data_IF_731815128376
#
_entry.id   IF_731815128376
#
_cell.length_a   1.000
_cell.length_b   1.000
_cell.length_c   1.000
_cell.angle_alpha   90.00
_cell.angle_beta   90.00
_cell.angle_gamma   90.00
#
_symmetry.space_group_name_H-M   'P 1'
#
loop_
_entity.id
_entity.type
_entity.pdbx_description
1 polymer ?
#
# COMPACT_ATOMS: atom_id res chain seq x y z
N UNK A 1 -55.52 36.87 -10.85
CA UNK A 1 -55.12 37.72 -11.94
C UNK A 1 -53.90 37.63 -12.59
N UNK A 2 -54.15 37.17 -13.59
CA UNK A 2 -53.03 37.08 -14.59
C UNK A 2 -51.86 36.56 -14.55
N UNK A 3 -51.79 35.59 -15.82
CA UNK A 3 -50.84 35.33 -16.06
C UNK A 3 -49.98 35.79 -17.49
N UNK A 4 -48.80 36.25 -17.16
CA UNK A 4 -47.73 36.24 -18.70
C UNK A 4 -46.62 35.70 -18.92
N UNK A 5 -47.02 34.58 -20.01
CA UNK A 5 -46.08 34.31 -20.58
C UNK A 5 -45.33 34.89 -21.90
N UNK A 6 -43.70 34.79 -21.92
CA UNK A 6 -43.60 35.23 -22.97
C UNK A 6 -41.80 34.54 -23.48
N UNK A 7 -41.75 33.69 -24.71
CA UNK A 7 -41.14 32.60 -25.03
C UNK A 7 -40.43 33.82 -25.68
N UNK A 8 -39.03 33.30 -26.04
CA UNK A 8 -38.00 33.86 -27.15
C UNK A 8 -37.03 32.85 -27.54
N UNK A 9 -37.51 32.17 -28.84
CA UNK A 9 -36.67 31.60 -29.73
C UNK A 9 -35.77 32.83 -30.67
N UNK A 10 -34.29 31.99 -31.06
CA UNK A 10 -33.68 32.22 -31.67
C UNK A 10 -32.66 31.13 -32.17
N UNK A 11 -32.71 30.77 -32.83
CA UNK A 11 -32.31 30.51 -33.98
C UNK A 11 -30.17 30.45 -34.65
N UNK A 12 -30.19 29.39 -35.03
CA UNK A 12 -28.63 29.06 -35.34
C UNK A 12 -28.28 29.95 -36.39
N UNK A 13 -26.91 29.90 -36.29
CA UNK A 13 -26.11 29.86 -37.75
C UNK A 13 -24.94 29.45 -37.42
N UNK A 14 -24.87 28.04 -38.15
CA UNK A 14 -23.55 27.12 -38.59
C UNK A 14 -22.64 28.23 -39.79
N UNK A 15 -21.24 28.06 -39.64
CA UNK A 15 -20.36 28.09 -40.74
C UNK A 15 -19.20 27.38 -40.86
N UNK A 16 -19.62 26.43 -41.56
CA UNK A 16 -18.13 26.18 -41.96
C UNK A 16 -17.15 26.59 -42.76
N UNK A 17 -15.78 26.24 -42.34
CA UNK A 17 -15.02 26.56 -43.34
C UNK A 17 -13.81 25.35 -43.43
N UNK A 18 -13.25 25.02 -44.71
CA UNK A 18 -12.85 23.85 -45.19
C UNK A 18 -11.12 23.90 -45.45
N UNK A 19 -10.50 23.12 -44.84
CA UNK A 19 -9.72 22.31 -45.99
C UNK A 19 -8.29 23.46 -46.12
N UNK A 20 -6.74 23.09 -45.62
CA UNK A 20 -5.80 22.83 -47.03
C UNK A 20 -4.81 21.77 -46.38
N UNK A 21 -4.59 21.05 -47.06
CA UNK A 21 -3.65 19.74 -47.06
C UNK A 21 -2.06 20.39 -47.23
N UNK A 22 -1.28 20.03 -46.50
CA UNK A 22 0.25 19.86 -47.15
C UNK A 22 1.13 18.56 -46.78
N UNK A 23 1.42 18.06 -47.56
CA UNK A 23 2.24 16.48 -47.74
C UNK A 23 4.07 17.31 -47.74
N UNK A 24 4.61 17.04 -47.39
CA UNK A 24 6.08 16.84 -47.60
C UNK A 24 6.58 15.42 -46.87
N UNK A 25 7.29 14.15 -47.12
CA UNK A 25 7.94 13.71 -48.14
C UNK A 25 9.34 13.21 -46.62
N UNK A 26 9.54 12.11 -46.96
CA UNK A 26 10.41 11.14 -46.56
C UNK A 26 12.07 11.51 -47.07
N UNK A 27 12.76 11.28 -45.77
CA UNK A 27 14.33 10.74 -46.53
C UNK A 27 15.01 9.74 -45.35
N UNK A 28 14.91 8.48 -45.86
CA UNK A 28 15.44 7.64 -45.41
C UNK A 28 16.87 7.78 -45.69
N UNK A 29 18.03 7.86 -44.76
CA UNK A 29 19.21 6.98 -44.75
C UNK A 29 19.71 6.06 -43.41
N UNK A 30 19.63 4.99 -44.81
CA UNK A 30 20.29 3.54 -43.90
C UNK A 30 22.02 4.05 -43.99
N UNK A 31 22.49 3.98 -43.22
CA UNK A 31 24.07 3.66 -43.05
C UNK A 31 24.22 2.15 -42.07
N UNK A 32 25.37 1.13 -43.07
CA UNK A 32 25.55 -0.08 -43.06
C UNK A 32 27.25 0.19 -42.78
N UNK A 33 27.81 -0.12 -41.60
CA UNK A 33 28.90 -1.01 -41.12
C UNK A 33 29.19 -1.73 -40.66
N UNK A 34 30.09 -2.18 -41.40
CA UNK A 34 31.04 -3.26 -41.23
C UNK A 34 31.73 -4.09 -40.10
N UNK A 35 31.52 -5.11 -39.97
CA UNK A 35 32.27 -6.23 -39.23
C UNK A 35 33.73 -6.29 -39.70
N UNK A 36 35.15 -5.93 -38.23
CA UNK A 36 35.97 -6.08 -38.84
C UNK A 36 36.36 -7.21 -37.31
N UNK A 37 36.53 -8.56 -37.89
CA UNK A 37 37.12 -9.37 -36.61
C UNK A 37 38.70 -9.52 -36.72
N UNK A 38 39.19 -9.33 -35.86
CA UNK A 38 40.88 -9.66 -35.38
C UNK A 38 41.20 -10.30 -34.49
N UNK A 39 41.70 -11.83 -35.07
CA UNK A 39 41.88 -12.63 -34.30
C UNK A 39 42.90 -12.74 -33.89
N UNK A 40 43.36 -12.93 -32.05
CA UNK A 40 45.03 -12.65 -32.07
C UNK A 40 45.34 -14.43 -31.11
N UNK A 41 46.16 -14.65 -31.45
CA UNK A 41 47.03 -15.82 -31.48
C UNK A 41 47.40 -15.88 -29.87
N UNK A 42 47.09 -16.61 -29.02
CA UNK A 42 48.68 -16.92 -27.93
C UNK A 42 49.17 -18.07 -27.77
N UNK A 43 50.62 -17.36 -27.71
CA UNK A 43 51.57 -18.41 -27.36
C UNK A 43 51.65 -19.00 -25.73
N UNK A 44 51.75 -20.08 -25.77
CA UNK A 44 52.06 -20.51 -24.41
C UNK A 44 53.51 -20.64 -24.09
N UNK A 45 54.04 -19.94 -23.20
CA UNK A 45 55.34 -20.19 -22.53
C UNK A 45 55.01 -20.66 -21.02
N UNK A 46 55.69 -21.76 -21.29
CA UNK A 46 55.82 -22.63 -19.62
C UNK A 46 57.45 -22.09 -19.33
N UNK A 47 56.94 -21.73 -17.87
CA UNK A 47 58.12 -21.43 -16.73
C UNK A 47 57.75 -22.44 -15.89
N UNK A 48 58.86 -23.61 -15.23
CA UNK A 48 58.92 -24.49 -14.64
C UNK A 48 59.65 -23.40 -13.05
N UNK A 49 58.90 -23.31 -12.13
CA UNK A 49 59.88 -22.81 -10.99
C UNK A 49 59.48 -23.42 -10.06
N UNK A 50 59.93 -24.29 -9.18
CA UNK A 50 60.12 -24.80 -7.82
C UNK A 50 60.06 -23.87 -7.19
N UNK A 51 59.34 -23.63 -5.72
CA UNK A 51 58.80 -22.72 -4.33
C UNK A 51 58.41 -24.07 -3.16
N UNK A 52 59.04 -23.57 -2.32
CA UNK A 52 59.49 -24.71 -0.88
C UNK A 52 58.33 -24.04 -0.23
N UNK A 53 57.39 -25.46 0.22
CA UNK A 53 56.16 -24.91 0.99
C UNK A 53 56.77 -24.65 2.51
N UNK A 54 56.42 -23.48 2.58
CA UNK A 54 55.94 -23.04 4.42
C UNK A 54 54.57 -22.84 5.31
N UNK A 55 54.46 -23.64 5.52
CA UNK A 55 52.98 -23.73 6.26
C UNK A 55 52.82 -23.08 7.38
N UNK A 56 51.93 -22.01 6.91
CA UNK A 56 51.62 -20.82 8.19
C UNK A 56 50.45 -21.21 7.93
N UNK A 57 49.83 -21.82 9.64
CA UNK A 57 48.72 -22.00 9.69
C UNK A 57 48.02 -20.71 10.35
N UNK A 58 47.34 -20.09 9.21
CA UNK A 58 46.25 -19.41 9.49
C UNK A 58 45.04 -19.67 10.23
N UNK A 59 44.69 -19.37 10.99
CA UNK A 59 43.45 -19.50 11.54
C UNK A 59 42.38 -18.77 11.09
N UNK A 60 42.08 -19.18 10.16
CA UNK A 60 40.92 -18.53 9.91
C UNK A 60 39.26 -18.33 10.87
N UNK A 61 39.66 -18.06 11.95
CA UNK A 61 37.95 -17.93 12.25
C UNK A 61 37.07 -17.13 11.69
N UNK A 62 35.94 -17.94 11.29
CA UNK A 62 35.04 -18.27 10.67
C UNK A 62 33.67 -17.31 11.59
N UNK A 63 33.82 -16.44 11.39
CA UNK A 63 32.47 -15.57 11.78
C UNK A 63 31.02 -16.25 11.48
N UNK A 64 30.72 -17.28 11.63
CA UNK A 64 29.57 -17.53 10.90
C UNK A 64 28.36 -16.63 11.41
N UNK A 65 28.23 -15.60 10.49
CA UNK A 65 26.91 -14.84 10.76
C UNK A 65 25.70 -15.73 10.76
N UNK A 66 25.11 -16.13 11.30
CA UNK A 66 23.86 -16.97 11.24
C UNK A 66 22.69 -15.38 10.99
N UNK A 67 22.52 -15.69 8.85
CA UNK A 67 21.60 -15.27 8.97
C UNK A 67 20.46 -16.28 9.01
N UNK A 68 19.46 -15.68 9.93
CA UNK A 68 18.19 -17.00 10.34
C UNK A 68 17.47 -16.40 8.74
N UNK A 69 17.66 -17.42 8.11
CA UNK A 69 16.68 -17.68 6.72
C UNK A 69 15.59 -17.77 7.17
N UNK A 70 14.33 -16.80 7.52
CA UNK A 70 12.93 -17.36 7.43
C UNK A 70 12.15 -17.87 6.47
N UNK A 71 11.52 -18.76 7.45
CA UNK A 71 10.98 -19.71 6.90
C UNK A 71 9.89 -19.18 6.25
N UNK A 72 9.57 -20.16 4.85
CA UNK A 72 8.09 -19.83 4.37
C UNK A 72 7.06 -20.27 5.07
N UNK A 73 6.20 -19.51 5.59
CA UNK A 73 5.29 -19.75 6.93
C UNK A 73 4.11 -20.47 5.89
N UNK A 74 4.49 -21.11 4.89
CA UNK A 74 3.40 -21.94 4.20
C UNK A 74 3.70 -22.82 4.16
N UNK A 75 4.95 -23.64 4.44
CA UNK A 75 5.51 -24.62 4.76
C UNK A 75 5.06 -25.02 6.21
N UNK A 76 4.89 -24.35 7.05
CA UNK A 76 4.48 -24.80 8.48
C UNK A 76 3.73 -24.44 8.73
N UNK A 77 2.05 -24.56 7.67
CA UNK A 77 1.05 -24.40 7.84
C UNK A 77 0.43 -23.31 8.36
N UNK A 78 1.18 -21.94 7.98
CA UNK A 78 0.97 -20.50 8.90
C UNK A 78 0.95 -20.77 10.49
N UNK A 79 1.82 -21.93 11.11
CA UNK A 79 2.18 -22.19 12.59
C UNK A 79 3.37 -21.39 12.77
N UNK A 80 3.83 -19.92 12.22
CA UNK A 80 4.86 -18.90 12.50
C UNK A 80 4.58 -18.00 13.29
N UNK A 81 3.23 -18.16 13.63
CA UNK A 81 2.95 -16.91 15.16
C UNK A 81 2.53 -17.26 16.19
N UNK A 82 2.92 -17.15 17.22
CA UNK A 82 1.76 -17.18 18.68
C UNK A 82 0.34 -16.62 18.20
N UNK A 83 -0.64 -18.16 18.40
CA UNK A 83 -1.49 -17.55 18.33
C UNK A 83 -2.47 -16.36 19.08
N UNK A 84 -1.81 -16.30 20.81
CA UNK A 84 -2.12 -15.46 21.68
C UNK A 84 -1.28 -14.20 21.42
N UNK A 85 -1.88 -12.66 20.80
CA UNK A 85 -1.33 -11.64 20.86
C UNK A 85 -1.24 -11.00 22.12
N UNK A 86 -0.21 -10.14 22.23
CA UNK A 86 0.20 -9.50 23.17
C UNK A 86 -0.34 -7.62 22.72
N UNK A 87 -1.81 -7.31 24.17
CA UNK A 87 -1.82 -5.94 23.45
C UNK A 87 -0.46 -4.82 23.91
N UNK A 88 -0.16 -4.07 23.29
CA UNK A 88 0.61 -3.16 23.11
C UNK A 88 -0.02 -1.69 23.21
N UNK A 89 -0.91 -1.73 22.30
CA UNK A 89 -1.89 -0.32 22.98
C UNK A 89 -3.10 -0.19 23.22
N UNK A 90 -3.86 0.26 23.67
CA UNK A 90 -5.01 0.69 23.98
C UNK A 90 -6.03 1.32 24.94
N UNK A 91 -7.11 1.79 24.28
CA UNK A 91 -7.63 2.68 25.00
C UNK A 91 -7.80 2.96 26.93
N UNK A 92 -8.06 4.26 27.16
CA UNK A 92 -8.32 5.19 26.89
C UNK A 92 -7.18 6.38 26.22
N UNK A 93 -5.92 6.07 26.09
CA UNK A 93 -5.22 6.83 25.63
C UNK A 93 -5.49 6.87 24.06
N UNK A 94 -5.77 5.80 23.50
CA UNK A 94 -5.99 5.93 22.02
C UNK A 94 -7.39 4.99 21.87
N UNK A 95 -7.54 5.39 20.59
CA UNK A 95 -8.98 4.75 20.07
C UNK A 95 -8.80 4.12 18.65
N UNK A 96 -9.58 4.60 18.07
CA UNK A 96 -9.52 3.66 16.55
C UNK A 96 -8.91 3.21 15.63
N UNK A 97 -7.99 2.80 15.38
CA UNK A 97 -7.08 2.35 14.75
C UNK A 97 -7.05 1.60 13.55
N UNK A 98 -6.42 2.67 12.70
CA UNK A 98 -6.90 2.28 11.06
C UNK A 98 -5.02 1.57 10.11
N UNK A 99 -4.94 2.18 9.36
CA UNK A 99 -3.14 2.03 8.65
C UNK A 99 -2.56 1.92 10.01
N UNK A 100 -1.02 0.87 9.93
CA UNK A 100 -0.04 1.26 10.84
C UNK A 100 1.29 0.83 9.90
N UNK A 101 2.24 1.59 9.99
CA UNK A 101 3.69 1.24 9.21
C UNK A 101 4.84 1.59 10.25
N UNK A 102 5.63 0.26 10.19
CA UNK A 102 7.37 0.26 10.49
C UNK A 102 8.00 1.16 9.54
N UNK A 103 8.80 1.94 10.41
CA UNK A 103 10.20 2.48 9.67
C UNK A 103 11.04 1.49 9.79
N UNK A 104 12.53 1.94 9.20
CA UNK A 104 13.23 0.47 9.10
C UNK A 104 14.00 0.56 10.90
N UNK A 105 13.53 1.37 11.73
CA UNK A 105 14.21 1.85 13.08
C UNK A 105 13.07 1.09 13.73
N UNK A 106 12.34 0.18 13.30
CA UNK A 106 10.94 -0.78 14.54
C UNK A 106 10.22 0.24 15.19
N UNK A 107 10.35 1.88 14.68
CA UNK A 107 9.04 2.75 15.44
C UNK A 107 8.02 2.19 14.56
N UNK A 108 7.10 2.54 15.47
CA UNK A 108 6.06 2.09 14.35
C UNK A 108 5.11 3.63 14.54
N UNK A 109 4.34 3.80 13.29
CA UNK A 109 3.31 4.61 13.24
C UNK A 109 2.03 4.19 12.86
N UNK A 110 0.58 4.86 13.24
CA UNK A 110 -0.56 4.13 13.56
C UNK A 110 -1.14 5.83 13.47
N UNK A 111 -2.60 5.55 12.53
CA UNK A 111 -3.45 6.48 12.60
C UNK A 111 -4.67 5.98 13.13
N UNK A 112 -5.16 7.24 13.85
CA UNK A 112 -5.59 6.77 14.64
C UNK A 112 -7.34 8.06 14.48
N UNK A 113 -8.32 7.06 14.00
CA UNK A 113 -9.59 7.70 13.44
C UNK A 113 -10.07 8.74 14.28
N UNK A 114 -10.40 8.46 15.65
CA UNK A 114 -11.28 9.14 16.28
C UNK A 114 -10.70 10.39 16.90
N UNK A 115 -9.76 10.18 17.27
CA UNK A 115 -8.77 10.72 18.03
C UNK A 115 -7.79 12.22 17.11
N UNK A 116 -8.30 11.85 15.79
CA UNK A 116 -7.86 12.26 14.57
C UNK A 116 -6.17 12.96 14.14
N UNK A 117 -5.46 11.95 15.08
CA UNK A 117 -3.94 12.16 15.13
C UNK A 117 -2.64 10.70 14.24
N UNK A 118 -1.69 11.17 13.83
CA UNK A 118 -0.98 10.13 14.04
C UNK A 118 -0.23 9.53 15.77
N UNK A 119 0.10 8.72 16.14
CA UNK A 119 0.72 8.15 16.98
C UNK A 119 1.93 7.70 16.47
N UNK A 120 2.97 7.60 17.11
CA UNK A 120 4.75 7.52 17.34
C UNK A 120 4.91 6.58 18.30
N UNK A 121 4.78 5.38 18.28
CA UNK A 121 5.62 4.62 19.47
C UNK A 121 7.22 3.92 18.79
N UNK A 122 7.87 4.27 19.68
CA UNK A 122 9.47 3.77 19.76
C UNK A 122 9.19 2.44 19.69
N UNK A 123 10.39 1.71 19.45
CA UNK A 123 10.95 0.25 19.78
C UNK A 123 11.55 0.32 20.44
N UNK A 124 10.61 -0.70 22.09
CA UNK A 124 10.94 -0.98 23.60
C UNK A 124 10.09 -0.09 24.18
N UNK A 125 9.50 0.66 23.61
CA UNK A 125 8.90 1.64 24.95
C UNK A 125 7.50 1.68 24.47
N UNK A 126 6.33 1.83 25.89
CA UNK A 126 5.02 1.34 26.25
C UNK A 126 4.29 2.45 26.02
N UNK A 127 4.59 4.35 25.55
CA UNK A 127 4.00 4.96 25.81
C UNK A 127 4.46 5.80 24.42
N UNK A 128 2.95 5.74 23.25
CA UNK A 128 3.05 6.90 22.34
C UNK A 128 3.11 8.26 22.64
N UNK A 129 3.92 8.89 21.00
CA UNK A 129 3.67 10.18 21.34
C UNK A 129 2.58 10.40 20.40
N UNK A 130 1.60 11.94 19.71
CA UNK A 130 1.25 12.30 18.82
C UNK A 130 2.24 13.16 17.89
N UNK A 131 2.57 13.07 16.52
CA UNK A 131 3.22 13.15 15.73
C UNK A 131 2.89 14.58 15.19
N UNK A 132 1.56 13.83 14.66
CA UNK A 132 0.77 15.07 13.39
C UNK A 132 -0.84 14.94 13.85
N UNK A 133 -1.29 15.48 13.57
CA UNK A 133 -2.57 15.71 14.12
C UNK A 133 -3.03 16.95 15.28
N UNK A 134 -4.09 17.31 16.05
CA UNK A 134 -4.28 17.85 17.29
C UNK A 134 -5.13 16.95 18.08
N UNK A 135 -4.70 16.64 18.85
CA UNK A 135 -5.71 15.53 19.91
C UNK A 135 -6.99 15.90 20.17
N UNK A 136 -7.98 14.90 19.04
CA UNK A 136 -9.32 14.94 19.59
C UNK A 136 -10.03 16.55 18.63
N UNK A 137 -9.35 16.99 18.04
CA UNK A 137 -9.87 18.08 16.98
C UNK A 137 -10.04 17.42 15.54
N UNK A 138 -10.48 17.62 14.60
CA UNK A 138 -11.22 17.43 13.50
C UNK A 138 -10.66 18.56 13.13
N UNK A 139 -10.07 18.66 11.53
CA UNK A 139 -10.35 19.69 10.66
C UNK A 139 -9.38 19.65 10.07
N UNK A 140 -9.01 20.96 8.88
CA UNK A 140 -8.89 21.17 7.32
C UNK A 140 -7.54 21.71 7.22
N UNK A 141 -6.91 22.39 8.58
CA UNK A 141 -5.94 23.07 8.37
C UNK A 141 -4.83 22.50 8.47
N UNK A 142 -3.28 23.16 8.14
CA UNK A 142 -1.82 22.13 8.15
C UNK A 142 -1.82 21.37 9.57
N UNK A 143 -2.09 21.61 10.66
CA UNK A 143 -1.70 21.16 11.46
C UNK A 143 -3.10 20.00 11.95
N UNK A 144 -4.15 19.81 11.55
CA UNK A 144 -5.30 19.25 11.87
C UNK A 144 -5.59 18.37 10.73
N UNK A 145 -6.20 16.99 11.03
CA UNK A 145 -6.65 15.78 10.54
C UNK A 145 -8.38 15.71 10.68
N UNK A 146 -8.61 15.25 9.70
CA UNK A 146 -10.00 14.45 10.01
C UNK A 146 -10.35 12.94 9.44
N UNK A 147 -10.59 11.91 10.38
CA UNK A 147 -10.37 10.50 10.25
C UNK A 147 -9.48 10.02 9.57
N UNK A 148 -8.32 9.56 9.69
CA UNK A 148 -7.08 9.50 9.15
C UNK A 148 -6.89 7.75 9.16
N UNK A 149 -6.78 7.14 8.06
CA UNK A 149 -6.80 6.13 7.71
C UNK A 149 -5.41 5.42 7.08
N UNK A 150 -4.66 5.74 6.84
CA UNK A 150 -3.27 5.11 6.54
C UNK A 150 -2.43 6.43 6.77
N UNK A 151 -1.03 5.72 7.32
CA UNK A 151 0.20 6.23 7.29
C UNK A 151 1.42 5.79 6.70
N UNK A 152 2.24 6.34 6.13
CA UNK A 152 3.44 6.27 4.85
C UNK A 152 4.67 6.43 5.91
N UNK A 153 5.68 6.27 6.24
CA UNK A 153 6.94 7.00 6.18
C UNK A 153 8.48 6.61 5.33
N UNK A 154 8.44 7.54 4.63
CA UNK A 154 9.63 7.69 3.60
C UNK A 154 11.02 7.38 4.12
N UNK A 155 11.86 6.97 3.00
CA UNK A 155 13.10 6.70 3.26
C UNK A 155 14.39 8.23 4.01
N UNK A 156 13.42 9.12 4.01
CA UNK A 156 13.49 10.44 4.11
C UNK A 156 13.09 11.04 6.08
N UNK A 157 12.40 10.15 6.29
CA UNK A 157 11.14 10.52 7.60
C UNK A 157 10.35 11.41 7.08
N UNK A 158 10.01 11.49 6.11
CA UNK A 158 8.85 12.12 5.77
C UNK A 158 7.55 11.40 6.01
N UNK A 159 7.33 12.13 6.74
CA UNK A 159 5.45 11.15 6.90
C UNK A 159 4.28 11.90 6.28
N UNK A 160 3.69 10.74 5.68
CA UNK A 160 2.63 11.22 4.93
C UNK A 160 0.91 10.24 5.74
N UNK A 161 0.20 11.11 5.28
CA UNK A 161 -1.28 10.66 5.83
C UNK A 161 -2.39 10.76 5.11
N UNK A 162 -3.05 9.43 4.76
CA UNK A 162 -4.39 9.68 4.21
C UNK A 162 -5.42 10.71 5.07
N UNK A 163 -5.40 12.12 4.85
CA UNK A 163 -6.83 12.46 5.45
C UNK A 163 -7.98 12.47 5.24
N UNK A 164 -8.68 11.35 5.34
CA UNK A 164 -9.51 10.76 4.61
C UNK A 164 -10.99 11.73 4.40
N UNK A 165 -11.62 12.47 5.36
CA UNK A 165 -12.88 12.83 5.06
C UNK A 165 -12.49 14.65 5.09
N UNK A 166 -10.78 15.24 4.70
CA UNK A 166 -10.75 16.05 4.06
C UNK A 166 -10.05 15.88 2.11
N UNK A 167 -10.42 14.74 1.98
CA UNK A 167 -10.11 14.38 0.33
C UNK A 167 -8.62 14.78 0.22
N UNK A 168 -7.58 14.36 1.03
CA UNK A 168 -6.65 14.76 0.38
C UNK A 168 -5.15 14.19 0.73
N UNK A 169 -4.24 13.75 0.49
CA UNK A 169 -3.27 13.47 1.12
C UNK A 169 -2.08 14.59 1.60
N UNK A 170 -2.15 14.48 2.76
CA UNK A 170 -0.77 15.55 3.69
C UNK A 170 0.78 14.69 3.92
N UNK A 171 1.33 15.27 3.31
CA UNK A 171 2.99 15.20 3.48
C UNK A 171 3.64 16.01 5.00
N UNK A 172 4.34 15.36 5.95
CA UNK A 172 5.00 16.17 6.95
C UNK A 172 6.55 15.38 6.80
N UNK A 173 7.13 17.09 6.46
CA UNK A 173 8.40 17.02 6.46
C UNK A 173 9.59 17.28 7.34
N UNK A 174 10.63 16.83 7.65
CA UNK A 174 11.65 17.06 9.01
C UNK A 174 11.04 17.03 10.49
N UNK A 175 9.60 16.11 10.98
CA UNK A 175 9.12 16.42 11.60
C UNK A 175 7.88 17.46 12.05
N UNK A 176 8.00 18.14 11.46
CA UNK A 176 6.88 19.32 11.33
C UNK A 176 5.83 18.95 11.49
N UNK A 177 4.76 19.47 12.34
CA UNK A 177 3.43 19.34 12.40
C UNK A 177 2.30 20.16 11.48
N UNK A 178 3.05 20.65 10.93
CA UNK A 178 2.52 21.84 9.72
C UNK A 178 2.79 20.83 8.47
N UNK A 179 1.37 20.38 7.99
CA UNK A 179 1.14 19.46 6.58
C UNK A 179 1.04 19.76 5.41
N UNK A 180 1.41 19.70 4.36
CA UNK A 180 1.53 20.31 2.72
C UNK A 180 0.68 19.12 2.12
N UNK A 181 -0.46 19.31 1.67
CA UNK A 181 -1.04 18.95 0.57
C UNK A 181 -0.91 18.43 -0.54
N UNK A 182 -0.23 16.88 -0.99
CA UNK A 182 0.55 16.58 -1.98
C UNK A 182 -0.43 15.91 -3.14
N UNK A 183 -1.69 15.88 -2.21
CA UNK A 183 -2.83 14.57 -3.88
C UNK A 183 -4.03 15.25 -3.19
N UNK A 184 -4.93 15.95 -4.35
CA UNK A 184 -6.57 15.99 -3.58
C UNK A 184 -6.36 17.70 -3.70
N UNK A 185 -7.56 17.81 -3.30
CA UNK A 185 -7.97 19.03 -3.00
C UNK A 185 -8.93 19.57 -1.80
N UNK A 186 -7.90 20.21 -0.81
CA UNK A 186 -8.56 20.09 0.90
C UNK A 186 -10.19 20.36 1.00
N UNK A 187 -11.12 19.78 1.22
CA UNK A 187 -12.35 19.42 1.67
C UNK A 187 -13.47 19.96 0.12
N UNK A 188 -12.39 18.89 -0.99
CA UNK A 188 -13.34 18.81 -2.07
C UNK A 188 -12.82 17.21 -2.68
N UNK A 189 -14.18 16.93 -2.77
CA UNK A 189 -14.00 15.66 -3.16
C UNK A 189 -14.59 15.16 -4.65
N UNK A 190 -14.38 14.74 -5.23
CA UNK A 190 -14.90 14.52 -6.92
C UNK A 190 -14.09 13.13 -7.27
N UNK A 191 -13.99 13.16 -8.45
CA UNK A 191 -13.58 12.12 -9.57
C UNK A 191 -12.84 12.35 -10.55
N UNK A 192 -12.58 13.87 -10.65
CA UNK A 192 -11.29 14.32 -11.43
C UNK A 192 -9.76 14.09 -11.69
N UNK A 193 -8.69 13.77 -12.57
CA UNK A 193 -7.88 13.55 -11.68
C UNK A 193 -6.95 14.13 -10.82
N UNK A 194 -7.09 15.44 -10.43
CA UNK A 194 -6.44 15.78 -9.19
C UNK A 194 -7.42 16.09 -7.88
N UNK A 195 -8.43 15.53 -7.85
CA UNK A 195 -9.65 15.38 -6.82
C UNK A 195 -9.70 13.84 -6.15
N UNK A 196 -9.59 13.57 -4.94
CA UNK A 196 -10.17 12.67 -3.97
C UNK A 196 -11.26 12.72 -3.69
N UNK A 197 -11.73 10.97 -3.04
CA UNK A 197 -13.08 10.76 -2.26
C UNK A 197 -12.63 9.70 -1.36
N UNK A 198 -12.59 10.53 0.11
CA UNK A 198 -12.59 9.56 0.92
C UNK A 198 -11.10 8.19 0.77
N UNK A 199 -9.88 8.89 0.60
CA UNK A 199 -8.64 8.29 0.32
C UNK A 199 -8.54 7.10 1.00
N UNK A 200 -7.86 6.24 1.35
CA UNK A 200 -8.13 4.98 2.44
C UNK A 200 -6.47 4.76 2.77
N UNK A 201 -6.09 3.75 2.59
CA UNK A 201 -4.55 3.24 1.97
C UNK A 201 -3.46 3.88 1.21
N UNK A 202 -2.36 4.45 1.75
CA UNK A 202 -1.58 5.15 0.21
C UNK A 202 -0.28 4.11 0.69
N UNK A 203 0.32 4.23 -0.19
CA UNK A 203 1.95 3.40 -0.27
C UNK A 203 2.79 3.75 -1.25
N UNK A 204 3.74 3.56 -1.50
CA UNK A 204 5.31 4.41 -2.29
C UNK A 204 5.70 2.49 -3.04
N UNK A 205 6.21 3.26 -4.47
CA UNK A 205 7.43 2.49 -4.72
C UNK A 205 8.10 2.46 -3.96
N UNK A 206 9.57 1.22 -4.39
CA UNK A 206 10.79 1.05 -3.53
C UNK A 206 11.72 1.96 -3.88
N UNK A 207 11.59 3.23 -4.44
CA UNK A 207 12.13 4.38 -4.45
C UNK A 207 11.62 5.48 -4.32
N UNK A 208 10.22 5.56 -3.38
CA UNK A 208 10.03 6.49 -2.80
C UNK A 208 9.82 7.57 -4.20
N UNK A 209 9.32 7.19 -5.12
CA UNK A 209 8.93 8.37 -6.54
C UNK A 209 8.03 8.06 -6.56
N UNK A 210 6.85 7.38 -6.38
CA UNK A 210 5.69 7.48 -7.06
C UNK A 210 4.61 6.74 -5.60
N UNK A 211 3.83 7.47 -5.24
CA UNK A 211 2.97 7.15 -4.17
C UNK A 211 1.59 6.88 -5.20
N UNK A 212 0.79 5.57 -4.42
CA UNK A 212 -0.15 4.90 -4.52
C UNK A 212 -1.37 5.32 -3.64
N UNK A 213 -2.36 5.72 -4.00
CA UNK A 213 -3.84 6.08 -3.31
C UNK A 213 -4.91 5.13 -3.47
N UNK A 214 -5.30 4.54 -2.72
CA UNK A 214 -6.71 4.24 -3.09
C UNK A 214 -7.80 5.07 -2.79
N UNK A 215 -8.30 5.88 -3.77
CA UNK A 215 -9.42 6.53 -3.56
C UNK A 215 -10.64 5.41 -3.88
N UNK A 216 -10.77 5.44 -2.42
CA UNK A 216 -12.06 4.43 -2.47
C UNK A 216 -13.18 5.19 -2.69
N UNK A 217 -13.61 6.20 -2.12
CA UNK A 217 -15.01 6.29 -3.34
C UNK A 217 -15.14 6.77 -4.64
N UNK A 218 -13.68 6.38 -5.29
CA UNK A 218 -14.11 6.70 -7.01
C UNK A 218 -13.84 5.73 -7.34
N UNK A 219 -13.64 4.26 -6.59
CA UNK A 219 -13.51 2.90 -6.94
C UNK A 219 -12.12 2.64 -8.15
N UNK A 220 -10.90 3.45 -7.35
CA UNK A 220 -10.14 3.47 -8.54
C UNK A 220 -8.27 3.35 -7.49
N UNK A 221 -7.48 3.12 -8.09
CA UNK A 221 -6.14 3.66 -7.65
C UNK A 221 -5.41 4.85 -8.21
N UNK A 222 -5.04 5.78 -7.92
CA UNK A 222 -4.33 6.72 -8.42
C UNK A 222 -3.19 6.67 -8.35
N UNK A 223 -2.17 7.12 -8.88
CA UNK A 223 -0.31 7.24 -8.93
C UNK A 223 -0.34 8.90 -9.03
N UNK A 224 0.95 9.16 -7.92
CA UNK A 224 0.91 10.74 -8.04
C UNK A 224 2.66 10.25 -8.03
N UNK A 225 3.79 11.68 -8.32
CA UNK A 225 4.88 11.57 -7.99
C UNK A 225 5.08 12.21 -6.78
N UNK A 226 5.94 11.56 -6.53
CA UNK A 226 6.42 12.49 -4.77
C UNK A 226 6.55 13.83 -4.51
N UNK A 227 6.80 14.00 -5.87
CA UNK A 227 6.97 15.98 -5.78
C UNK A 227 5.72 16.77 -6.01
N UNK A 228 4.65 15.99 -6.39
CA UNK A 228 3.54 16.35 -6.41
C UNK A 228 3.04 17.30 -5.58
N UNK A 229 2.00 18.23 -5.89
CA UNK A 229 1.21 19.09 -4.94
C UNK A 229 -0.58 19.28 -4.92
N UNK A 230 -1.08 19.85 -3.85
CA UNK A 230 -2.56 20.33 -3.95
C UNK A 230 -2.92 20.95 -5.58
N UNK A 231 -4.10 19.63 -6.06
CA UNK A 231 -4.60 20.05 -7.24
C UNK A 231 -3.87 20.01 -8.50
N UNK A 232 -2.75 18.75 -8.10
CA UNK A 232 -1.60 18.19 -9.59
C UNK A 232 -2.87 16.95 -9.61
N UNK A 233 -2.63 16.75 -11.21
CA UNK A 233 -3.27 15.27 -11.62
C UNK A 233 -2.79 14.50 -11.54
N UNK A 234 -3.56 13.23 -10.79
CA UNK A 234 -2.50 12.18 -10.47
C UNK A 234 -3.09 10.84 -12.47
N UNK A 235 -2.74 9.93 -11.98
CA UNK A 235 -2.94 9.18 -13.28
C UNK A 235 -3.90 7.66 -13.01
N UNK A 236 -4.94 7.28 -13.37
CA UNK A 236 -5.45 6.06 -12.65
C UNK A 236 -4.54 4.70 -12.86
N UNK A 237 -4.49 4.02 -11.99
CA UNK A 237 -3.21 2.68 -12.34
C UNK A 237 -4.04 1.60 -11.72
N UNK A 238 -5.10 1.37 -11.84
CA UNK A 238 -6.48 0.68 -11.15
C UNK A 238 -7.44 1.16 -11.63
N UNK A 239 -8.52 0.47 -11.69
CA UNK A 239 -10.26 0.38 -11.44
C UNK A 239 -10.35 1.44 -12.62
N UNK A 240 -11.41 2.90 -11.82
CA UNK A 240 -11.68 3.85 -12.40
C UNK A 240 -13.19 3.81 -13.42
N UNK A 241 -13.71 2.13 -13.60
CA UNK A 241 -14.46 2.49 -14.46
C UNK A 241 -16.02 1.98 -13.97
N UNK A 242 -16.20 2.52 -12.37
CA UNK A 242 -17.20 2.65 -11.97
C UNK A 242 -17.00 1.45 -10.56
N UNK A 243 -17.79 1.51 -10.13
CA UNK A 243 -17.88 0.51 -9.19
C UNK A 243 -18.58 -1.05 -9.51
N UNK A 244 -17.75 -1.81 -8.82
CA UNK A 244 -18.33 -3.30 -9.56
C UNK A 244 -17.44 -4.18 -9.06
N UNK A 245 -17.56 -5.57 -9.42
CA UNK A 245 -17.51 -6.50 -9.19
C UNK A 245 -16.47 -7.10 -10.42
N UNK A 246 -16.49 -6.96 -11.49
CA UNK A 246 -15.75 -7.26 -12.72
C UNK A 246 -14.19 -7.29 -12.77
N UNK A 247 -13.29 -7.69 -13.45
CA UNK A 247 -11.68 -7.60 -13.16
C UNK A 247 -11.93 -6.30 -13.97
N UNK A 248 -11.93 -5.91 -14.46
CA UNK A 248 -12.18 -4.52 -15.05
C UNK A 248 -12.30 -3.01 -14.12
N UNK A 249 -13.03 -3.39 -12.63
CA UNK A 249 -13.62 -3.13 -11.86
C UNK A 249 -12.63 -2.87 -10.55
N UNK A 250 -13.18 -1.78 -9.88
CA UNK A 250 -12.86 -1.42 -8.21
C UNK A 250 -14.06 -1.68 -7.48
N UNK A 251 -14.40 -1.97 -6.34
CA UNK A 251 -15.42 -1.60 -5.15
C UNK A 251 -14.79 -1.00 -4.13
N UNK A 252 -14.95 -0.19 -3.64
CA UNK A 252 -14.61 0.52 -2.23
C UNK A 252 -13.24 -0.13 -2.19
N UNK A 253 -11.94 -0.08 -2.62
CA UNK A 253 -10.38 -0.40 -2.70
C UNK A 253 -10.07 -0.06 -1.70
N UNK A 254 -9.56 -0.75 -0.45
CA UNK A 254 -8.68 -0.50 0.99
C UNK A 254 -7.55 -0.21 0.93
N UNK A 255 -6.88 -1.40 1.16
CA UNK A 255 -5.69 -1.35 1.40
C UNK A 255 -5.05 -1.66 -0.22
N UNK A 256 -3.36 -1.14 -0.57
CA UNK A 256 -2.80 -1.63 -1.10
C UNK A 256 -1.23 -1.95 -0.51
N UNK A 257 -0.67 -3.03 -0.98
CA UNK A 257 0.63 -2.95 -1.29
C UNK A 257 1.07 -2.89 -2.85
N UNK A 258 2.50 -2.73 -2.46
CA UNK A 258 3.27 -2.25 -4.04
C UNK A 258 4.80 -2.46 -3.47
N UNK A 259 5.12 -3.08 -4.06
CA UNK A 259 7.00 -3.23 -4.01
C UNK A 259 7.59 -3.92 -5.32
N UNK A 260 7.73 -3.06 -6.23
CA UNK A 260 8.47 -3.76 -7.35
C UNK A 260 9.87 -4.23 -7.23
N UNK A 261 10.31 -4.25 -6.29
CA UNK A 261 11.20 -5.62 -5.84
C UNK A 261 10.65 -7.06 -5.62
N UNK A 262 9.77 -7.01 -5.22
CA UNK A 262 9.01 -8.16 -4.72
C UNK A 262 8.15 -8.72 -5.83
N UNK A 263 7.67 -8.13 -6.24
CA UNK A 263 6.44 -8.56 -7.61
C UNK A 263 6.05 -7.26 -8.05
N UNK A 264 6.02 -7.32 -9.75
CA UNK A 264 5.55 -6.07 -10.55
C UNK A 264 4.36 -5.75 -10.43
N UNK A 265 3.33 -6.82 -9.43
CA UNK A 265 1.59 -6.16 -9.33
C UNK A 265 1.61 -5.77 -8.08
N UNK A 266 0.47 -5.06 -8.35
CA UNK A 266 -0.04 -4.25 -6.88
C UNK A 266 -1.33 -5.32 -6.69
N UNK A 267 -1.05 -5.19 -5.68
CA UNK A 267 -2.34 -6.25 -4.35
C UNK A 267 -3.37 -5.08 -4.06
N UNK A 268 -4.58 -5.38 -4.46
CA UNK A 268 -5.82 -4.66 -3.88
C UNK A 268 -6.61 -5.32 -2.91
N UNK A 269 -6.73 -5.20 -1.84
CA UNK A 269 -8.11 -5.11 -1.43
C UNK A 269 -9.50 -4.53 -1.81
N UNK A 270 -10.39 -5.43 -2.92
CA UNK A 270 -11.26 -4.74 -3.43
C UNK A 270 -12.64 -5.14 -2.20
N UNK A 271 -12.50 -4.40 -0.92
CA UNK A 271 -12.97 -4.51 -0.13
C UNK A 271 -14.48 -4.51 0.07
N UNK A 272 -15.11 -3.85 -1.39
CA UNK A 272 -17.00 -3.96 -1.65
C UNK A 272 -17.06 -5.13 -2.55
N UNK A 273 -16.30 -5.78 -2.89
CA UNK A 273 -16.24 -6.72 -3.77
C UNK A 273 -15.97 -8.20 -2.78
N UNK A 274 -15.29 -7.88 -1.51
CA UNK A 274 -15.10 -9.03 -1.01
C UNK A 274 -13.96 -9.36 -1.43
N UNK A 275 -13.04 -9.19 -1.87
CA UNK A 275 -11.63 -10.24 -3.01
C UNK A 275 -10.41 -9.67 -2.38
N UNK A 276 -9.13 -9.84 -2.82
CA UNK A 276 -7.77 -9.46 -2.78
C UNK A 276 -7.69 -9.90 -4.55
N UNK A 277 -6.87 -8.31 -5.43
CA UNK A 277 -6.83 -8.58 -6.71
C UNK A 277 -5.53 -8.29 -6.88
N UNK A 278 -4.92 -8.57 -7.73
CA UNK A 278 -3.28 -8.11 -8.06
C UNK A 278 -3.97 -7.68 -8.98
N UNK A 279 -3.18 -6.16 -9.90
CA UNK A 279 -3.23 -5.80 -11.02
C UNK A 279 -1.98 -5.07 -11.01
N UNK A 280 -1.64 -5.02 -12.68
CA UNK A 280 -0.37 -4.66 -13.11
C UNK A 280 -0.96 -3.10 -13.15
N UNK A 281 -0.05 -2.23 -12.97
CA UNK A 281 -0.21 -0.85 -12.71
C UNK A 281 -0.46 -0.26 -13.98
N UNK A 282 -1.19 0.23 -14.65
CA UNK A 282 -2.06 0.74 -15.63
C UNK A 282 -2.52 -0.47 -16.71
N UNK A 283 -2.65 -1.90 -16.64
CA UNK A 283 -3.40 -2.18 -16.90
C UNK A 283 -5.18 -2.09 -16.83
N UNK A 284 -5.52 -2.75 -18.33
CA UNK A 284 -6.93 -2.32 -18.54
C UNK A 284 -7.92 -3.29 -17.11
N UNK A 285 -7.44 -4.13 -16.28
CA UNK A 285 -7.71 -5.61 -15.56
C UNK A 285 -7.03 -6.20 -14.57
N UNK A 286 -7.39 -6.48 -13.32
CA UNK A 286 -6.86 -6.94 -12.58
C UNK A 286 -6.98 -8.35 -12.77
N UNK A 287 -6.54 -9.56 -11.48
CA UNK A 287 -7.21 -10.79 -11.27
C UNK A 287 -7.20 -10.81 -9.59
N UNK A 288 -8.28 -11.75 -9.25
CA UNK A 288 -8.42 -12.08 -8.36
C UNK A 288 -7.89 -13.20 -7.87
N UNK A 289 -7.11 -12.80 -6.78
CA UNK A 289 -6.36 -14.09 -6.41
C UNK A 289 -7.02 -14.51 -4.87
N UNK A 290 -7.98 -14.01 -4.00
CA UNK A 290 -8.63 -14.33 -2.92
C UNK A 290 -10.00 -13.91 -3.02
N UNK A 291 -10.58 -15.07 -2.32
CA UNK A 291 -12.11 -14.34 -2.34
C UNK A 291 -12.94 -14.52 -3.39
N UNK A 292 -14.28 -14.39 -3.45
CA UNK A 292 -15.14 -14.81 -4.59
C UNK A 292 -15.76 -13.61 -4.59
N UNK A 293 -15.75 -12.98 -6.09
CA UNK A 293 -16.58 -11.77 -6.29
C UNK A 293 -17.97 -11.57 -5.92
N UNK A 294 -18.01 -10.29 -5.05
CA UNK A 294 -19.57 -9.81 -4.47
C UNK A 294 -20.28 -11.03 -3.53
N UNK A 295 -19.60 -12.18 -3.16
CA UNK A 295 -19.73 -12.99 -1.95
C UNK A 295 -18.70 -13.24 -0.82
N UNK A 296 -19.42 -12.81 0.09
CA UNK A 296 -18.76 -12.78 1.66
C UNK A 296 -19.32 -13.84 1.92
N UNK A 297 -18.13 -14.31 2.92
CA UNK A 297 -18.04 -15.29 3.70
C UNK A 297 -16.77 -15.65 4.96
N UNK A 298 -16.92 -16.86 5.21
CA UNK A 298 -16.01 -17.13 6.70
C UNK A 298 -15.58 -18.06 6.70
N UNK A 299 -15.62 -19.04 5.48
CA UNK A 299 -14.86 -20.33 4.95
C UNK A 299 -13.14 -19.63 4.86
N UNK A 300 -12.41 -20.12 4.38
CA UNK A 300 -11.10 -20.87 3.97
C UNK A 300 -11.18 -19.73 2.63
N UNK A 301 -12.10 -20.06 1.72
CA UNK A 301 -11.85 -19.68 0.40
C UNK A 301 -12.55 -18.22 0.36
N UNK A 302 -13.18 -17.67 1.54
CA UNK A 302 -14.10 -16.66 1.60
C UNK A 302 -13.63 -15.46 1.94
N UNK A 303 -13.80 -14.06 1.95
CA UNK A 303 -14.06 -13.05 2.70
C UNK A 303 -14.61 -12.22 3.17
N UNK A 304 -14.78 -11.60 3.93
CA UNK A 304 -15.65 -10.34 4.20
C UNK A 304 -15.15 -8.96 4.87
N UNK A 305 -15.16 -8.22 3.58
CA UNK A 305 -14.88 -6.81 3.80
C UNK A 305 -13.49 -6.35 3.87
N UNK A 306 -12.63 -7.41 3.49
CA UNK A 306 -11.04 -7.26 3.72
C UNK A 306 -10.52 -5.83 4.01
N UNK A 307 -9.22 -5.35 4.42
CA UNK A 307 -9.10 -3.88 4.68
C UNK A 307 -7.79 -3.86 4.59
N UNK A 308 -6.93 -4.33 5.05
CA UNK A 308 -5.28 -3.99 4.44
C UNK A 308 -4.72 -5.46 3.92
N UNK A 309 -3.13 -5.24 3.48
CA UNK A 309 -2.61 -5.98 2.84
C UNK A 309 -1.36 -6.18 2.76
N UNK A 310 -0.69 -7.30 3.08
CA UNK A 310 1.01 -7.29 3.37
C UNK A 310 1.18 -8.44 2.31
N UNK A 311 2.38 -8.49 2.02
CA UNK A 311 3.22 -9.63 1.33
C UNK A 311 4.77 -9.81 1.78
N UNK A 312 5.32 -10.78 1.87
CA UNK A 312 6.61 -11.53 2.26
C UNK A 312 7.53 -11.78 1.01
N UNK A 313 8.36 -11.95 1.18
CA UNK A 313 9.04 -12.22 -0.29
C UNK A 313 8.52 -13.27 -0.81
N UNK A 314 8.28 -14.73 -0.06
CA UNK A 314 7.75 -15.81 -0.87
C UNK A 314 6.60 -15.35 -1.58
N UNK A 315 5.56 -14.22 -1.68
CA UNK A 315 4.56 -13.68 -2.36
C UNK A 315 3.38 -14.32 -1.54
N UNK A 316 3.59 -14.32 -0.38
CA UNK A 316 2.17 -15.07 0.68
C UNK A 316 1.56 -13.59 1.10
N UNK A 317 0.09 -14.18 1.03
CA UNK A 317 -0.56 -12.25 1.21
C UNK A 317 -1.09 -12.54 2.57
N UNK A 318 -0.57 -11.63 3.46
CA UNK A 318 -1.94 -11.27 4.55
C UNK A 318 -2.46 -10.44 4.68
N UNK A 319 -4.19 -10.91 4.65
CA UNK A 319 -5.22 -10.00 4.58
C UNK A 319 -5.79 -9.72 6.37
N UNK A 320 -6.33 -8.30 6.74
CA UNK A 320 -7.10 -8.08 7.38
C UNK A 320 -8.39 -8.44 6.97
N UNK A 321 -8.83 -9.53 7.75
CA UNK A 321 -10.42 -9.82 6.88
C UNK A 321 -10.93 -9.37 7.90
N UNK A 322 -12.07 -7.96 8.13
CA UNK A 322 -12.77 -7.20 8.72
C UNK A 322 -13.63 -7.72 9.50
N UNK A 323 -14.76 -7.91 8.41
CA UNK A 323 -16.06 -8.88 8.60
C UNK A 323 -16.32 -10.11 9.16
N UNK A 324 -15.13 -10.70 9.10
CA UNK A 324 -14.95 -11.86 9.93
C UNK A 324 -13.88 -12.01 11.35
N UNK A 325 -13.63 -10.69 11.69
CA UNK A 325 -12.50 -10.52 12.79
C UNK A 325 -11.39 -11.65 12.67
N UNK A 326 -10.43 -11.75 11.45
CA UNK A 326 -9.63 -12.26 11.80
C UNK A 326 -8.23 -11.95 10.52
N UNK A 327 -6.98 -12.28 10.74
CA UNK A 327 -5.65 -12.31 10.21
C UNK A 327 -5.70 -13.75 8.96
N UNK A 328 -5.90 -13.51 7.77
CA UNK A 328 -5.62 -14.72 7.18
C UNK A 328 -4.52 -13.99 5.96
N UNK A 329 -3.77 -15.55 5.74
CA UNK A 329 -2.64 -15.98 5.36
C UNK A 329 -3.40 -16.93 3.75
N UNK A 330 -2.76 -16.17 2.65
CA UNK A 330 -2.65 -17.00 1.56
C UNK A 330 -1.45 -17.35 0.84
N UNK A 331 -1.38 -18.48 0.71
CA UNK A 331 0.24 -19.29 0.42
C UNK A 331 0.09 -18.47 -1.41
N UNK A 332 1.29 -18.18 -1.72
CA UNK A 332 1.52 -17.93 -3.16
C UNK A 332 0.56 -18.75 -4.02
N UNK A 333 -0.03 -18.36 -4.90
CA UNK A 333 -0.76 -19.70 -5.98
C UNK A 333 -2.09 -20.30 -5.26
N UNK A 334 -2.34 -20.21 -3.89
CA UNK A 334 -3.71 -20.53 -3.49
C UNK A 334 -4.56 -19.80 -3.00
N UNK A 335 -5.68 -20.22 -3.43
CA UNK A 335 -6.86 -19.24 -3.07
C UNK A 335 -7.96 -20.23 -1.40
N UNK A 336 -6.84 -20.95 -1.16
CA UNK A 336 -7.57 -21.39 0.41
C UNK A 336 -6.69 -20.33 2.04
N UNK A 337 -7.32 -19.96 2.05
CA UNK A 337 -6.82 -18.83 3.84
C UNK A 337 -6.49 -19.84 4.78
N UNK A 338 -5.42 -19.38 6.11
CA UNK A 338 -5.07 -19.82 6.88
C UNK A 338 -5.55 -18.80 7.95
N UNK A 339 -6.34 -19.12 8.80
CA UNK A 339 -5.94 -17.96 9.40
C UNK A 339 -5.37 -18.33 10.80
N UNK A 340 -4.46 -17.20 10.93
CA UNK A 340 -3.13 -16.95 11.44
C UNK A 340 -3.32 -16.04 12.78
N UNK A 341 -4.65 -15.50 12.99
CA UNK A 341 -4.96 -14.38 14.47
C UNK A 341 -6.66 -14.06 13.87
N UNK A 342 -7.02 -14.34 15.01
CA UNK A 342 -8.62 -14.00 15.15
C UNK A 342 -9.31 -15.49 15.22
N UNK A 343 -8.90 -15.98 16.18
CA UNK A 343 -9.66 -17.42 16.31
C UNK A 343 -10.88 -17.38 17.21
N UNK A 344 -12.14 -17.80 16.68
CA UNK A 344 -13.00 -17.72 17.43
C UNK A 344 -14.31 -16.42 17.18
N UNK A 345 -14.95 -16.72 18.56
CA UNK A 345 -15.85 -15.33 18.17
C UNK A 345 -15.15 -14.05 17.94
N UNK A 346 -15.82 -12.87 17.65
CA UNK A 346 -14.91 -11.72 17.67
C UNK A 346 -15.10 -11.26 19.30
N UNK A 347 -13.86 -10.04 19.96
CA UNK A 347 -13.50 -10.00 21.19
C UNK A 347 -12.42 -9.41 21.53
N UNK A 348 -11.72 -9.27 22.76
CA UNK A 348 -10.52 -8.61 23.60
C UNK A 348 -10.44 -9.22 24.01
N UNK A 349 -10.45 -10.87 23.87
CA UNK A 349 -9.56 -11.70 24.20
C UNK A 349 -8.01 -11.80 23.07
N UNK A 350 -6.90 -11.92 24.56
CA UNK A 350 -5.63 -12.30 23.16
C UNK A 350 -5.57 -12.96 22.57
N UNK A 351 -6.63 -14.03 21.97
CA UNK A 351 -6.79 -14.83 20.96
C UNK A 351 -7.89 -14.50 19.37
N UNK A 352 -8.70 -13.52 20.57
CA UNK A 352 -9.62 -13.13 19.19
C UNK A 352 -8.97 -11.87 19.08
N UNK A 353 -9.91 -11.27 17.62
CA UNK A 353 -9.77 -10.59 17.22
C UNK A 353 -11.03 -9.63 17.12
N UNK A 354 -11.32 -7.87 17.14
CA UNK A 354 -12.39 -6.92 17.11
C UNK A 354 -11.85 -6.24 16.03
N UNK A 355 -12.69 -6.20 14.66
CA UNK A 355 -12.47 -5.78 13.46
C UNK A 355 -11.50 -5.30 12.98
N UNK A 356 -10.31 -6.09 12.81
CA UNK A 356 -8.93 -6.11 12.22
C UNK A 356 -8.97 -4.68 10.99
N UNK A 357 -8.11 -4.34 10.94
CA UNK A 357 -8.41 -2.88 10.24
C UNK A 357 -6.72 -3.02 9.61
N UNK A 358 -5.58 -2.97 10.09
CA UNK A 358 -4.48 -2.51 9.63
C UNK A 358 -3.53 -3.76 10.15
N UNK A 359 -2.60 -4.36 8.84
CA UNK A 359 -1.44 -5.62 9.25
C UNK A 359 0.08 -4.77 9.25
N UNK A 360 0.44 -5.00 10.12
CA UNK A 360 2.06 -4.44 9.79
C UNK A 360 3.13 -5.28 10.50
N UNK A 361 4.21 -5.68 9.88
CA UNK A 361 5.40 -6.58 10.68
C UNK A 361 6.76 -5.90 11.03
N UNK A 362 7.50 -5.83 11.82
CA UNK A 362 8.44 -5.37 12.74
C UNK A 362 9.75 -6.15 11.69
N UNK A 363 11.03 -5.92 12.39
CA UNK A 363 12.33 -6.22 11.38
C UNK A 363 12.57 -7.63 11.38
N UNK A 364 11.62 -8.03 13.08
CA UNK A 364 11.80 -9.29 13.48
C UNK A 364 10.37 -10.35 13.14
N UNK A 365 9.91 -9.67 11.79
CA UNK A 365 8.53 -9.95 11.54
C UNK A 365 7.55 -10.82 12.68
N UNK A 366 7.44 -10.14 13.97
CA UNK A 366 6.23 -10.13 14.58
C UNK A 366 5.05 -9.52 14.06
N UNK A 367 4.13 -10.24 13.70
CA UNK A 367 2.66 -9.49 13.38
C UNK A 367 2.00 -8.63 13.92
N UNK A 368 1.51 -7.40 13.73
CA UNK A 368 0.84 -6.29 14.66
C UNK A 368 -0.49 -6.18 14.33
N UNK A 369 -1.49 -6.26 14.43
CA UNK A 369 -2.49 -5.82 14.14
C UNK A 369 -3.38 -4.82 14.62
N UNK A 370 -3.75 -3.74 14.05
CA UNK A 370 -4.76 -3.06 14.52
C UNK A 370 -6.04 -3.22 14.93
N UNK A 371 -7.41 -2.96 15.67
CA UNK A 371 -8.18 -3.74 16.00
C UNK A 371 -9.07 -2.62 16.02
N UNK A 372 -10.31 -1.94 15.00
CA UNK A 372 -10.61 -0.83 15.34
C UNK A 372 -12.13 -0.69 15.72
N UNK A 373 -12.61 -2.24 16.09
CA UNK A 373 -13.85 -2.53 17.02
C UNK A 373 -13.43 -2.89 18.74
N UNK A 374 -12.30 -3.38 19.22
CA UNK A 374 -11.56 -3.53 19.91
C UNK A 374 -10.85 -2.17 20.80
N UNK A 375 -10.47 -1.51 19.93
CA UNK A 375 -9.83 0.29 20.40
C UNK A 375 -8.77 -0.72 20.96
N UNK A 376 -7.48 -1.32 20.12
CA UNK A 376 -5.89 -2.03 20.92
C UNK A 376 -5.44 -1.78 19.44
N UNK A 377 -4.21 -2.40 19.69
CA UNK A 377 -3.14 -3.01 18.63
C UNK A 377 -2.51 -4.34 20.00
N UNK A 378 -3.10 -5.30 18.86
CA UNK A 378 -1.95 -6.64 19.18
C UNK A 378 -0.25 -7.17 18.80
N UNK A 379 0.18 -7.12 19.40
CA UNK A 379 1.51 -7.76 18.62
C UNK A 379 1.42 -9.57 18.66
N UNK A 380 1.67 -9.84 18.13
CA UNK A 380 1.39 -11.65 17.64
C UNK A 380 2.96 -12.08 17.34
N UNK A 381 3.55 -12.80 18.53
CA UNK A 381 5.42 -12.86 18.41
C UNK A 381 5.53 -14.19 17.22
N UNK A 382 6.51 -14.03 16.55
CA UNK A 382 7.36 -15.00 16.02
C UNK A 382 7.62 -15.83 16.34
N UNK A 383 7.51 -17.19 15.62
CA UNK A 383 7.60 -18.35 16.60
C UNK A 383 9.56 -19.07 15.73
#
# INVERSE_FOLDING_TARGET
STITTSSTTSSSTSSSTTSSTSSSSTTSSTTSSSSTSSSTTSSTTTSTTSSTTTTSSTTTSSTSSSTTSFLDPCMSNGSRWNTTGITILSSPTVERFTGMFFDSQDTLYIADQTNNVVWKLLKNTATPNVVVGTLGSSGASATTLYYPQSVYVDSNKTLYVSDNYNHRIQKYINESTNGITMAGITNSSGATLNQLKLPRCLTFDSTDTYMYVADSGNHRIMCYPSNSTSGDNGTIVAGGKGSGIANTQLYTPWGIFYDETISEYMYITNSGAHTVMKWLPGASNGTVIAGVPGLNGSNATLLNSPRDIKLDAYLNIYVADYGNNRTQLFCRNNSNGITIAGYGAPGNASTTLGGPRGIAFDSSMNMYVSEFDAYRVQKFLTL
#
